data_IF_354332467906
#
_entry.id   IF_354332467906
#
_cell.length_a   1.000
_cell.length_b   1.000
_cell.length_c   1.000
_cell.angle_alpha   90.00
_cell.angle_beta   90.00
_cell.angle_gamma   90.00
#
_symmetry.space_group_name_H-M   'P 1'
#
loop_
_entity.id
_entity.type
_entity.pdbx_description
1 polymer ?
#
# COMPACT_ATOMS: atom_id res chain seq x y z
N UNK A 1 -5.23 17.39 8.34
CA UNK A 1 -4.61 17.09 7.69
C UNK A 1 -2.80 17.28 8.28
N UNK A 2 -2.30 15.89 8.45
CA UNK A 2 -1.03 15.56 8.21
C UNK A 2 -0.04 15.60 7.25
N UNK A 3 0.67 16.41 7.27
CA UNK A 3 1.59 16.77 6.00
C UNK A 3 2.83 15.37 6.77
N UNK A 4 3.03 14.90 5.73
CA UNK A 4 4.54 14.04 6.12
C UNK A 4 5.63 14.77 6.52
N UNK A 5 5.99 14.85 7.67
CA UNK A 5 7.33 15.52 7.53
C UNK A 5 8.89 15.46 7.48
N UNK A 6 8.95 16.42 6.76
CA UNK A 6 10.42 15.58 6.05
C UNK A 6 11.69 14.55 7.22
N UNK A 7 11.60 15.02 8.27
CA UNK A 7 11.75 13.58 9.09
C UNK A 7 10.90 12.47 8.63
N UNK A 8 9.47 12.39 8.76
CA UNK A 8 9.24 10.70 8.75
C UNK A 8 9.52 10.18 7.22
N UNK A 9 9.33 11.41 5.96
CA UNK A 9 9.99 11.39 4.35
C UNK A 9 11.78 10.40 4.78
N UNK A 10 12.58 11.21 5.45
CA UNK A 10 14.14 10.82 5.64
C UNK A 10 13.79 9.22 6.42
N UNK A 11 13.41 9.09 7.25
CA UNK A 11 13.34 7.88 7.81
C UNK A 11 12.74 6.30 7.14
N UNK A 12 11.51 6.94 6.38
CA UNK A 12 11.21 6.17 5.16
C UNK A 12 12.34 5.42 4.42
N UNK A 13 12.84 7.01 3.86
CA UNK A 13 14.28 6.28 2.57
C UNK A 13 15.42 5.78 3.71
N UNK A 14 15.59 6.24 4.54
CA UNK A 14 16.27 4.94 5.30
C UNK A 14 15.75 3.86 5.58
N UNK A 15 15.06 3.68 5.92
CA UNK A 15 14.51 2.09 5.77
C UNK A 15 14.32 1.00 4.49
N UNK A 16 14.10 2.03 3.48
CA UNK A 16 13.61 1.52 2.12
C UNK A 16 14.99 1.13 1.81
N UNK A 17 16.50 1.85 1.56
CA UNK A 17 17.58 1.76 1.59
C UNK A 17 18.30 0.56 1.75
N UNK A 18 17.63 0.49 3.51
CA UNK A 18 18.39 -0.93 4.06
C UNK A 18 17.69 -2.30 4.05
N UNK A 19 16.34 -2.18 3.71
CA UNK A 19 15.96 -3.44 2.56
C UNK A 19 16.42 -3.88 0.90
N UNK A 20 16.45 -2.55 0.45
CA UNK A 20 17.34 -2.85 -0.98
C UNK A 20 18.96 -3.74 -0.38
N UNK A 21 19.76 -2.96 0.34
CA UNK A 21 20.62 -3.27 0.66
C UNK A 21 20.69 -4.67 1.39
N UNK A 22 20.00 -5.17 1.49
CA UNK A 22 19.72 -6.60 2.73
C UNK A 22 19.20 -7.02 1.55
N UNK A 23 18.32 -7.32 0.78
CA UNK A 23 18.15 -7.95 -0.49
C UNK A 23 19.06 -8.19 -1.53
N UNK A 24 19.82 -7.24 -1.86
CA UNK A 24 21.03 -7.13 -2.97
C UNK A 24 22.17 -8.34 -2.03
N UNK A 25 22.75 -7.68 -1.20
CA UNK A 25 23.90 -8.64 -0.29
C UNK A 25 23.01 -9.96 -0.46
N UNK A 26 22.27 -10.50 -0.09
CA UNK A 26 21.36 -11.85 0.27
C UNK A 26 21.39 -12.48 -1.45
N UNK A 27 21.09 -11.90 -2.56
CA UNK A 27 20.92 -11.96 -4.19
C UNK A 27 22.45 -12.61 -4.22
N UNK A 28 23.46 -11.49 -3.70
CA UNK A 28 24.55 -11.31 -4.62
C UNK A 28 25.40 -12.74 -3.99
N UNK A 29 24.78 -13.09 -2.70
CA UNK A 29 26.04 -13.99 -2.06
C UNK A 29 25.03 -15.39 -2.55
N UNK A 30 24.26 -15.73 -3.33
CA UNK A 30 23.82 -16.67 -3.58
C UNK A 30 24.74 -17.65 -4.38
N UNK A 31 24.42 -19.29 -4.14
CA UNK A 31 25.45 -19.87 -5.24
C UNK A 31 24.59 -19.79 -6.34
N UNK A 32 23.84 -19.86 -6.95
CA UNK A 32 22.86 -20.20 -8.05
C UNK A 32 21.84 -19.47 -8.10
N UNK A 33 21.47 -19.40 -9.20
CA UNK A 33 19.85 -18.60 -9.10
C UNK A 33 18.83 -18.99 -8.50
N UNK A 34 18.30 -20.02 -8.96
CA UNK A 34 17.74 -21.18 -7.71
C UNK A 34 17.49 -20.89 -6.48
N UNK A 35 18.92 -20.35 -5.98
CA UNK A 35 18.82 -20.06 -4.22
C UNK A 35 18.65 -18.71 -4.62
N UNK A 36 19.13 -17.94 -5.22
CA UNK A 36 18.42 -16.39 -5.22
C UNK A 36 16.78 -15.84 -5.44
N UNK A 37 16.28 -16.97 -6.12
CA UNK A 37 14.61 -16.74 -6.03
C UNK A 37 13.71 -17.39 -4.74
N UNK A 38 14.11 -18.75 -4.52
CA UNK A 38 14.71 -18.89 -3.09
C UNK A 38 14.42 -18.23 -1.95
N UNK A 39 15.55 -17.12 -1.80
CA UNK A 39 15.94 -15.99 -1.10
C UNK A 39 14.95 -15.06 -1.60
N UNK A 40 14.17 -14.64 -2.51
CA UNK A 40 13.33 -13.98 -2.32
C UNK A 40 11.95 -14.44 -2.75
N UNK A 41 11.63 -15.47 -2.18
CA UNK A 41 10.36 -15.84 -2.35
C UNK A 41 9.95 -16.33 -0.72
N UNK A 42 10.75 -16.01 0.09
CA UNK A 42 10.77 -16.01 1.35
C UNK A 42 11.73 -15.18 1.94
N UNK A 43 11.26 -13.65 1.18
CA UNK A 43 12.22 -12.57 2.45
C UNK A 43 11.35 -11.85 3.26
N UNK A 44 9.71 -11.86 2.96
CA UNK A 44 8.97 -11.87 4.14
C UNK A 44 9.85 -12.77 5.87
N UNK A 45 9.70 -13.86 5.29
CA UNK A 45 9.87 -14.89 6.99
C UNK A 45 11.60 -14.48 7.16
N UNK A 46 12.33 -14.09 6.19
CA UNK A 46 13.90 -14.23 6.41
C UNK A 46 14.73 -12.80 6.54
N UNK A 47 13.71 -12.08 6.16
CA UNK A 47 14.17 -10.28 5.96
C UNK A 47 13.85 -9.80 6.64
N UNK A 48 14.28 -9.38 8.27
CA UNK A 48 13.37 -8.16 9.55
C UNK A 48 13.25 -6.76 8.80
N UNK A 49 14.31 -6.43 7.80
CA UNK A 49 13.79 -4.92 6.88
C UNK A 49 12.44 -5.38 6.57
N UNK A 50 11.72 -6.31 5.62
CA UNK A 50 10.55 -6.48 4.92
C UNK A 50 9.70 -6.47 5.66
N UNK A 51 9.39 -6.36 7.38
CA UNK A 51 8.34 -6.60 7.73
C UNK A 51 8.78 -5.19 8.62
N UNK A 52 9.39 -4.19 8.84
CA UNK A 52 9.71 -2.99 9.11
C UNK A 52 8.21 -2.35 9.59
N UNK A 53 7.51 -2.51 10.75
CA UNK A 53 6.01 -2.38 10.98
C UNK A 53 6.46 -0.91 10.82
N UNK A 54 7.30 0.12 11.01
CA UNK A 54 6.98 1.45 10.55
C UNK A 54 6.89 1.81 9.66
N UNK A 55 7.51 1.14 8.35
CA UNK A 55 7.47 1.46 6.73
C UNK A 55 5.92 1.11 7.03
N UNK A 56 5.58 -0.70 6.78
CA UNK A 56 4.25 -0.65 6.51
C UNK A 56 2.87 0.17 7.52
N UNK A 57 3.43 0.18 8.79
CA UNK A 57 2.40 1.57 9.20
C UNK A 57 2.11 2.67 8.15
N UNK A 58 3.40 3.26 8.09
CA UNK A 58 3.50 4.50 7.13
C UNK A 58 3.10 4.50 5.66
N UNK A 59 2.94 3.06 5.01
CA UNK A 59 2.38 2.88 3.56
C UNK A 59 1.05 3.11 3.99
N UNK A 60 0.49 2.21 5.21
CA UNK A 60 -1.10 1.90 5.37
C UNK A 60 -1.65 3.76 5.46
N UNK A 61 -0.81 4.32 6.32
CA UNK A 61 -1.14 5.74 6.80
C UNK A 61 -1.26 6.73 5.96
N UNK A 62 -0.11 6.74 4.53
CA UNK A 62 -0.35 7.31 3.78
C UNK A 62 -1.47 6.89 2.34
N UNK A 63 -1.76 5.72 2.28
CA UNK A 63 -3.01 5.48 1.56
C UNK A 63 -3.99 5.75 1.93
N UNK A 64 -3.69 5.68 3.49
CA UNK A 64 -5.32 6.20 3.99
C UNK A 64 -5.49 7.54 4.16
N UNK A 65 -4.52 8.41 4.13
CA UNK A 65 -4.57 9.98 4.21
C UNK A 65 -4.98 10.60 2.82
N UNK A 66 -4.28 10.01 1.70
CA UNK A 66 -4.37 10.30 0.21
C UNK A 66 -5.57 9.45 -0.12
N UNK A 67 -6.22 8.31 0.45
CA UNK A 67 -7.80 8.11 -0.67
C UNK A 67 -8.81 7.93 0.32
N UNK A 68 -8.32 8.59 1.82
CA UNK A 68 -9.33 8.66 2.50
C UNK A 68 -10.59 9.10 2.38
N UNK A 69 -10.65 10.59 1.72
CA UNK A 69 -11.46 11.42 1.93
C UNK A 69 -12.18 11.17 0.61
N UNK A 70 -11.36 10.24 -0.72
CA UNK A 70 -12.43 9.77 -1.95
C UNK A 70 -12.96 9.00 -1.65
N UNK A 71 -12.55 7.99 -0.62
CA UNK A 71 -13.39 6.79 -0.57
C UNK A 71 -14.79 7.09 0.30
N UNK A 72 -14.63 7.80 1.58
CA UNK A 72 -15.43 8.67 2.44
C UNK A 72 -16.71 9.08 1.28
N UNK A 73 -15.91 10.28 0.24
CA UNK A 73 -16.89 10.85 -0.75
C UNK A 73 -17.60 10.38 -1.66
N UNK A 74 -17.20 9.17 -2.16
CA UNK A 74 -17.50 7.98 -3.21
C UNK A 74 -18.41 7.26 -2.21
N UNK A 75 -18.10 6.68 -1.13
CA UNK A 75 -19.19 5.85 -0.45
C UNK A 75 -20.99 6.66 0.07
N UNK A 76 -20.67 8.08 0.34
CA UNK A 76 -21.89 8.71 0.32
C UNK A 76 -22.44 9.10 -1.34
N UNK A 77 -21.39 9.40 -1.94
CA UNK A 77 -22.15 9.53 -3.47
C UNK A 77 -23.15 8.05 -3.79
N UNK A 78 -22.48 7.06 -3.41
CA UNK A 78 -23.05 5.81 -3.81
C UNK A 78 -24.80 5.54 -2.81
N UNK A 79 -24.50 6.36 -1.65
CA UNK A 79 -25.63 6.24 -0.66
C UNK A 79 -26.62 6.84 -0.85
N UNK A 80 -26.45 8.42 -1.73
CA UNK A 80 -27.30 9.89 -2.10
C UNK A 80 -27.47 9.64 -3.40
N UNK A 81 -26.93 8.78 -4.35
CA UNK A 81 -27.54 8.60 -5.81
C UNK A 81 -27.95 7.58 -6.12
N UNK A 82 -28.67 6.72 -5.57
CA UNK A 82 -29.53 5.11 -5.60
C UNK A 82 -30.60 5.27 -4.81
N UNK A 83 -31.58 6.53 -4.83
CA UNK A 83 -32.91 6.15 -4.44
C UNK A 83 -33.40 5.17 -4.91
N UNK A 84 -33.10 4.21 -5.76
CA UNK A 84 -34.11 2.93 -6.21
C UNK A 84 -33.46 1.28 -6.48
N UNK A 85 -32.36 1.50 -5.36
CA UNK A 85 -31.27 0.24 -5.84
C UNK A 85 -31.26 -1.01 -4.82
N UNK A 86 -31.91 -0.78 -4.11
CA UNK A 86 -32.01 -2.07 -3.34
C UNK A 86 -31.99 -3.58 -3.52
N UNK A 87 -31.14 -3.70 -3.87
CA UNK A 87 -30.60 -5.09 -4.22
C UNK A 87 -29.36 -5.81 -4.19
N UNK A 88 -28.15 -5.26 -4.12
CA UNK A 88 -26.96 -6.09 -4.19
C UNK A 88 -26.31 -5.61 -3.27
N UNK A 89 -25.60 -6.71 -2.17
CA UNK A 89 -25.33 -6.38 -0.72
C UNK A 89 -23.96 -6.15 -0.90
N UNK A 90 -23.55 -5.56 0.08
CA UNK A 90 -21.81 -4.57 0.57
C UNK A 90 -20.84 -4.66 -0.17
N UNK A 91 -20.89 -6.58 -0.95
CA UNK A 91 -19.53 -6.83 -1.95
C UNK A 91 -19.74 -5.76 -3.18
N UNK A 92 -20.98 -5.36 -3.54
CA UNK A 92 -21.17 -5.04 -5.13
C UNK A 92 -20.86 -2.76 -4.48
N UNK A 93 -21.22 -2.82 -3.34
CA UNK A 93 -20.86 -1.08 -3.01
C UNK A 93 -19.04 -1.09 -3.08
N UNK A 94 -18.76 -1.95 -2.18
CA UNK A 94 -17.22 -1.88 -2.08
C UNK A 94 -16.66 -2.23 -3.31
N UNK A 95 -16.94 -2.85 -4.37
CA UNK A 95 -16.66 -3.03 -5.68
C UNK A 95 -16.70 -1.57 -6.54
N UNK A 96 -17.74 -0.92 -6.32
CA UNK A 96 -18.30 0.32 -6.98
C UNK A 96 -17.15 1.38 -6.68
N UNK A 97 -16.97 1.49 -5.29
CA UNK A 97 -16.13 2.69 -4.09
C UNK A 97 -14.56 2.19 -4.92
N UNK A 98 -14.28 0.84 -4.59
CA UNK A 98 -12.84 0.24 -4.97
C UNK A 98 -12.73 0.82 -6.79
N UNK A 99 -13.74 0.76 -7.54
CA UNK A 99 -13.37 0.94 -8.80
C UNK A 99 -13.21 2.23 -9.11
N UNK A 100 -14.55 3.45 -8.63
CA UNK A 100 -14.25 4.98 -8.59
C UNK A 100 -13.14 5.33 -7.95
N UNK A 101 -12.15 5.14 -6.69
CA UNK A 101 -11.19 5.39 -6.18
C UNK A 101 -9.69 4.95 -6.79
N UNK A 102 -9.79 4.00 -7.74
CA UNK A 102 -9.43 3.48 -8.54
C UNK A 102 -8.62 4.62 -10.05
N UNK A 103 -10.15 5.36 -10.30
CA UNK A 103 -10.11 6.34 -11.54
C UNK A 103 -9.68 7.58 -11.06
N UNK A 104 -9.65 7.64 -9.69
CA UNK A 104 -9.35 9.17 -9.19
C UNK A 104 -8.31 9.73 -9.52
N UNK A 105 -7.88 10.95 -9.58
CA UNK A 105 -6.90 11.68 -9.90
C UNK A 105 -5.73 11.68 -8.63
N UNK A 106 -6.24 11.10 -7.43
CA UNK A 106 -5.18 10.77 -6.18
C UNK A 106 -5.07 9.22 -6.38
N UNK A 107 -5.62 8.52 -6.86
CA UNK A 107 -5.25 7.38 -6.79
C UNK A 107 -4.13 6.92 -8.12
N UNK A 108 -4.16 7.88 -9.31
CA UNK A 108 -3.69 7.70 -10.12
C UNK A 108 -1.96 8.50 -10.13
N UNK A 109 -2.12 9.32 -8.98
CA UNK A 109 -0.82 10.11 -8.69
C UNK A 109 -0.14 9.40 -7.66
N UNK A 110 -0.51 8.25 -6.76
CA UNK A 110 -0.05 7.96 -5.93
C UNK A 110 1.14 6.95 -6.31
#
# INVERSE_FOLDING_TARGET
MSQFSSEDEAELQSLLRELLKSVKDRISGAPSVECAEEILLHLEETDKNFHNYEFVKYLRQYVERSLGAVIEEETENFTRGDGHAIGTGQDTLVHAVTKRTRESVQYVFL
#
